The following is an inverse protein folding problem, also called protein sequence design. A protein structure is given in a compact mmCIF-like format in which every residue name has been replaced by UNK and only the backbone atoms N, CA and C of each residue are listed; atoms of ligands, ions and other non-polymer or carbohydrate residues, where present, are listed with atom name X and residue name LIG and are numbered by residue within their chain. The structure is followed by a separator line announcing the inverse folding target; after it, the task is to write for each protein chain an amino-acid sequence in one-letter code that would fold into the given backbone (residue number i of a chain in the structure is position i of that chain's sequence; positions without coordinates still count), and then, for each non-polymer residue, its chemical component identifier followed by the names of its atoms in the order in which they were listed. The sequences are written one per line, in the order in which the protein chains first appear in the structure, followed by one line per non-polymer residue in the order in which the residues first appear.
data_IF_656749021933
#
_entry.id   IF_656749021933
#
_cell.length_a   1.000
_cell.length_b   1.000
_cell.length_c   1.000
_cell.angle_alpha   90.00
_cell.angle_beta   90.00
_cell.angle_gamma   90.00
#
_symmetry.space_group_name_H-M   'P 1'
#
loop_
_entity.id
_entity.type
_entity.pdbx_description
1 polymer ?
#
# COMPACT_ATOMS: atom_id res chain seq x y z
N UNK A 1 9.66 13.41 -6.51
CA UNK A 1 9.78 12.81 -5.22
C UNK A 1 10.76 11.88 -4.73
N UNK A 2 11.93 11.92 -3.91
CA UNK A 2 12.82 11.17 -3.67
C UNK A 2 12.38 9.40 -3.32
N UNK A 3 12.92 8.80 -3.31
CA UNK A 3 12.58 7.08 -3.28
C UNK A 3 12.45 6.48 -1.77
N UNK A 4 12.16 5.81 -1.69
CA UNK A 4 12.15 5.36 -0.17
C UNK A 4 13.91 4.70 0.00
N UNK A 5 14.40 4.18 -0.71
CA UNK A 5 15.92 3.95 -0.82
C UNK A 5 17.05 5.15 -0.97
N UNK A 6 16.79 6.27 -1.18
CA UNK A 6 17.02 7.59 -0.95
C UNK A 6 17.22 8.02 0.67
N UNK A 7 15.86 8.01 0.97
CA UNK A 7 15.18 8.27 2.12
C UNK A 7 15.86 7.27 3.56
N UNK A 8 16.62 6.10 2.94
CA UNK A 8 17.36 5.36 3.98
C UNK A 8 18.72 6.43 4.69
N UNK A 9 19.46 7.27 3.55
CA UNK A 9 20.51 7.93 4.20
C UNK A 9 20.00 9.20 4.49
N UNK A 10 18.81 9.30 5.16
CA UNK A 10 18.78 10.49 5.83
C UNK A 10 19.16 11.04 6.79
N UNK A 11 19.61 11.79 7.35
CA UNK A 11 19.63 12.04 8.61
C UNK A 11 18.27 12.43 9.86
N UNK A 12 17.93 12.50 11.24
CA UNK A 12 17.09 12.43 11.27
C UNK A 12 16.14 13.78 11.19
N UNK A 13 17.06 15.68 11.30
CA UNK A 13 16.58 16.29 10.71
C UNK A 13 16.17 16.66 9.37
N UNK A 14 17.06 15.60 8.20
CA UNK A 14 16.23 15.28 7.04
C UNK A 14 14.42 15.00 7.06
N UNK A 15 14.60 14.10 7.47
CA UNK A 15 13.58 12.72 7.81
C UNK A 15 12.47 13.61 8.66
N UNK A 16 12.73 14.71 9.50
CA UNK A 16 11.53 15.86 10.27
C UNK A 16 11.26 16.19 8.87
N UNK A 17 12.46 17.17 8.39
CA UNK A 17 11.78 17.86 7.37
C UNK A 17 10.96 17.43 6.75
N UNK A 18 11.02 15.80 5.79
CA UNK A 18 10.36 15.62 4.67
C UNK A 18 9.06 15.36 5.19
N UNK A 19 8.71 15.26 6.61
CA UNK A 19 7.72 14.84 7.05
C UNK A 19 6.93 16.32 6.91
N UNK A 20 7.42 17.32 7.46
CA UNK A 20 6.75 18.67 7.50
C UNK A 20 6.83 19.34 5.97
N UNK A 21 7.50 18.49 4.98
CA UNK A 21 7.05 19.14 3.07
C UNK A 21 6.10 17.76 3.35
N UNK A 22 5.61 16.87 3.27
CA UNK A 22 4.88 15.94 3.21
C UNK A 22 3.23 16.35 3.61
N UNK A 23 3.36 17.08 4.90
CA UNK A 23 2.25 17.35 5.93
C UNK A 23 2.20 18.54 4.81
N UNK A 24 2.45 19.53 4.39
CA UNK A 24 2.36 20.86 3.64
C UNK A 24 1.68 20.76 2.44
N UNK A 25 2.26 19.81 1.80
CA UNK A 25 1.99 19.22 0.37
C UNK A 25 0.47 18.37 0.71
N UNK A 26 -0.13 17.38 1.63
CA UNK A 26 -1.06 16.75 1.79
C UNK A 26 -2.09 17.49 2.23
N UNK A 27 -1.63 19.38 2.65
CA UNK A 27 -2.74 20.21 3.04
C UNK A 27 -3.39 21.11 1.73
N UNK A 28 -1.97 21.06 1.11
CA UNK A 28 -2.22 21.87 -0.32
C UNK A 28 -3.07 20.93 -1.01
N UNK A 29 -2.89 19.91 -1.34
CA UNK A 29 -3.28 18.30 -2.16
C UNK A 29 -4.57 17.94 -1.65
N UNK A 30 -5.04 19.36 -0.72
CA UNK A 30 -6.11 18.41 -0.02
C UNK A 30 -7.57 17.63 -0.32
N UNK A 31 -7.99 17.99 -1.97
CA UNK A 31 -8.94 17.44 -2.75
C UNK A 31 -8.06 16.61 -3.00
N UNK A 32 -7.67 15.61 -2.99
CA UNK A 32 -7.30 14.35 -3.11
C UNK A 32 -7.77 13.37 -2.58
N UNK A 33 -7.72 14.06 -0.69
CA UNK A 33 -8.82 13.12 -0.41
C UNK A 33 -8.15 11.64 0.67
N UNK A 34 -6.38 11.51 -0.11
CA UNK A 34 -5.61 10.49 0.26
C UNK A 34 -5.35 9.96 1.77
N UNK A 35 -6.00 10.97 2.25
CA UNK A 35 -5.68 10.50 4.35
C UNK A 35 -6.98 11.35 4.82
N UNK A 36 -7.13 10.45 6.26
CA UNK A 36 -8.82 10.69 6.97
C UNK A 36 -8.38 12.43 7.01
N UNK A 37 -6.94 12.76 7.73
CA UNK A 37 -6.90 13.82 8.01
C UNK A 37 -7.16 15.48 7.56
N UNK A 38 -7.11 14.99 6.19
CA UNK A 38 -7.21 15.69 4.85
C UNK A 38 -8.64 16.56 5.61
N UNK A 39 -9.65 15.30 5.63
CA UNK A 39 -11.08 15.40 5.46
C UNK A 39 -11.52 16.46 6.77
N UNK A 40 -10.88 16.07 8.21
CA UNK A 40 -10.57 16.68 9.34
C UNK A 40 -10.51 17.93 9.52
N UNK A 41 -9.35 18.67 8.40
CA UNK A 41 -8.48 19.66 8.92
C UNK A 41 -7.25 19.78 9.45
N UNK A 42 -6.66 18.46 9.93
CA UNK A 42 -5.98 18.47 10.79
C UNK A 42 -4.05 18.23 10.22
N UNK A 43 -3.67 17.99 10.70
CA UNK A 43 -1.80 17.59 10.27
C UNK A 43 -2.05 16.27 10.72
N UNK A 44 -1.22 15.68 9.38
CA UNK A 44 -1.05 13.95 9.18
C UNK A 44 -0.30 13.51 10.78
N UNK A 45 -1.09 12.77 11.15
CA UNK A 45 -1.00 12.10 12.07
C UNK A 45 0.54 11.14 12.43
N UNK A 46 1.30 11.82 13.48
CA UNK A 46 3.05 10.66 13.43
C UNK A 46 3.41 10.02 14.51
N UNK A 47 3.20 9.57 13.90
CA UNK A 47 4.18 8.05 14.72
C UNK A 47 5.26 7.59 15.40
N UNK A 48 5.97 9.25 15.87
CA UNK A 48 7.76 9.51 15.92
C UNK A 48 8.74 9.60 15.05
N UNK A 49 9.91 9.30 15.58
CA UNK A 49 11.26 9.30 14.54
C UNK A 49 11.02 7.86 13.61
N UNK A 50 11.60 8.33 12.50
CA UNK A 50 12.03 7.32 11.29
C UNK A 50 11.42 8.26 9.96
N UNK A 51 11.48 7.19 8.95
CA UNK A 51 11.24 7.37 7.36
C UNK A 51 9.30 7.23 7.76
N UNK A 52 8.94 8.01 7.09
CA UNK A 52 7.80 8.50 7.29
C UNK A 52 6.88 7.27 5.99
N UNK A 53 6.35 6.39 6.75
CA UNK A 53 5.08 5.25 5.95
C UNK A 53 3.98 5.39 6.26
N UNK A 54 2.88 5.62 5.43
CA UNK A 54 0.90 6.25 5.42
C UNK A 54 0.58 4.76 5.63
N UNK A 55 -0.29 4.93 6.66
CA UNK A 55 -0.83 4.03 6.97
C UNK A 55 -2.34 3.54 6.77
N UNK A 56 -3.03 2.45 6.14
CA UNK A 56 -4.43 2.29 5.65
C UNK A 56 -5.00 2.25 7.18
N UNK A 57 -6.03 2.98 7.32
CA UNK A 57 -7.24 3.26 9.16
C UNK A 57 -7.64 2.13 9.11
N UNK A 58 -7.44 0.76 8.80
CA UNK A 58 -7.43 -0.21 9.10
C UNK A 58 -6.48 -1.31 9.83
N UNK A 59 -5.13 -0.58 10.22
CA UNK A 59 -3.81 -1.23 10.68
C UNK A 59 -3.97 -0.26 11.68
N UNK A 60 -3.95 -1.24 13.23
CA UNK A 60 -3.60 -0.80 14.48
C UNK A 60 -2.63 0.12 14.23
N UNK A 61 -2.11 1.57 14.55
CA UNK A 61 -1.51 2.28 15.62
C UNK A 61 -1.42 2.99 16.86
N UNK A 62 -0.06 2.34 18.07
CA UNK A 62 -0.94 2.45 19.07
C UNK A 62 -1.09 4.59 19.73
N UNK A 63 -2.19 4.73 19.83
CA UNK A 63 -2.96 5.44 20.40
C UNK A 63 -3.28 6.44 19.75
N UNK A 64 -3.46 6.01 18.40
CA UNK A 64 -3.90 6.89 17.47
C UNK A 64 -5.40 6.06 16.80
N UNK A 65 -6.44 7.02 16.13
CA UNK A 65 -7.72 6.26 16.12
C UNK A 65 -7.51 5.23 14.71
N UNK A 66 -8.47 4.53 15.13
CA UNK A 66 -8.75 3.34 13.97
C UNK A 66 -10.47 3.27 13.64
N UNK A 67 -10.30 4.14 12.40
CA UNK A 67 -12.15 3.98 12.09
C UNK A 67 -12.48 2.84 10.81
N UNK A 68 -11.33 2.34 10.11
CA UNK A 68 -11.59 2.08 9.19
C UNK A 68 -12.46 2.70 8.28
N UNK A 69 -12.37 3.71 7.82
CA UNK A 69 -13.18 4.76 7.24
C UNK A 69 -15.23 4.59 7.82
N UNK A 70 -14.69 4.29 8.63
CA UNK A 70 -16.45 4.37 9.48
C UNK A 70 -16.91 5.10 10.86
N UNK A 71 -18.55 5.52 10.42
CA UNK A 71 -18.78 6.38 11.43
C UNK A 71 -18.87 5.37 12.96
N UNK A 72 -19.28 4.43 12.88
CA UNK A 72 -19.41 3.03 14.24
C UNK A 72 -18.15 3.40 14.75
N UNK A 73 -16.44 3.74 14.57
CA UNK A 73 -15.63 3.12 15.42
C UNK A 73 -14.73 4.63 15.54
N UNK A 74 -15.78 5.73 14.64
CA UNK A 74 -15.33 7.03 15.51
C UNK A 74 -14.97 6.97 17.00
N UNK A 75 -13.72 7.55 17.24
CA UNK A 75 -13.11 7.97 18.67
C UNK A 75 -12.45 6.19 19.19
N UNK A 76 -12.68 5.27 18.48
CA UNK A 76 -11.77 4.17 18.81
C UNK A 76 -10.55 4.56 18.45
N UNK A 77 -9.60 4.44 19.79
CA UNK A 77 -8.08 4.24 19.76
C UNK A 77 -7.87 3.27 20.23
N UNK A 78 -6.35 3.02 19.12
CA UNK A 78 -5.93 1.65 18.69
C UNK A 78 -5.09 1.88 20.52
N UNK A 79 -5.18 0.24 21.68
CA UNK A 79 -4.44 0.22 22.51
C UNK A 79 -3.05 -0.47 22.11
N UNK A 80 -3.10 -0.86 21.16
CA UNK A 80 -1.70 -1.61 20.96
C UNK A 80 -1.22 -1.34 19.23
N UNK A 81 -0.02 -1.41 18.85
CA UNK A 81 0.77 -1.66 17.12
C UNK A 81 0.48 -2.61 17.28
N UNK A 82 -0.10 -2.88 15.41
CA UNK A 82 -0.20 -4.68 14.63
C UNK A 82 1.43 -4.58 14.35
N UNK A 83 1.95 -6.17 14.51
CA UNK A 83 2.76 -6.29 14.79
C UNK A 83 4.01 -5.64 13.15
N UNK A 84 3.31 -5.06 11.71
CA UNK A 84 3.69 -4.70 10.89
C UNK A 84 4.26 -2.95 11.11
N UNK A 85 3.34 -2.91 12.48
CA UNK A 85 3.34 -1.11 13.28
C UNK A 85 5.41 -1.60 14.06
N UNK A 86 5.09 -2.76 14.70
CA UNK A 86 6.57 -3.15 15.47
C UNK A 86 7.57 -3.06 14.59
N UNK A 87 7.15 -3.68 13.67
CA UNK A 87 8.46 -4.12 12.99
C UNK A 87 8.91 -3.17 11.95
N UNK A 88 8.18 -2.25 11.22
CA UNK A 88 8.28 -1.10 10.71
C UNK A 88 9.21 -0.43 11.29
N UNK A 89 8.90 0.37 13.12
CA UNK A 89 9.59 0.79 13.67
C UNK A 89 11.23 0.35 13.94
N UNK A 90 11.25 -0.95 14.26
CA UNK A 90 12.22 -1.47 14.45
C UNK A 90 13.40 -1.66 13.62
N UNK A 91 12.65 -1.00 12.29
CA UNK A 91 13.54 -0.78 11.35
C UNK A 91 13.76 0.79 10.60
N UNK A 92 13.98 1.62 11.44
CA UNK A 92 13.83 2.99 11.16
C UNK A 92 12.48 3.00 10.69
N UNK A 93 11.38 2.95 10.36
CA UNK A 93 10.59 3.85 9.71
C UNK A 93 9.16 3.84 10.74
N UNK A 94 8.37 5.06 10.51
CA UNK A 94 7.51 5.89 11.42
C UNK A 94 6.23 5.64 10.32
N UNK A 95 4.92 5.32 10.98
CA UNK A 95 3.56 5.53 10.67
C UNK A 95 3.30 7.14 10.46
N UNK A 96 3.08 7.48 9.88
CA UNK A 96 3.01 8.86 9.12
C UNK A 96 1.45 8.84 8.06
N UNK A 97 0.21 9.39 9.03
CA UNK A 97 -1.11 9.67 8.45
C UNK A 97 -1.52 8.53 8.12
N UNK A 98 -2.96 8.57 8.20
CA UNK A 98 -3.59 7.50 8.26
C UNK A 98 -4.50 7.79 6.87
N UNK A 99 -4.43 6.29 6.25
CA UNK A 99 -4.35 6.82 4.65
C UNK A 99 -6.25 6.52 4.63
N UNK A 100 -7.23 7.55 3.62
CA UNK A 100 -8.78 6.74 3.62
C UNK A 100 -9.06 5.90 2.90
N UNK A 101 -10.00 4.67 3.11
CA UNK A 101 -10.18 3.73 2.29
C UNK A 101 -11.71 3.27 2.37
N UNK A 102 -11.85 2.44 1.35
CA UNK A 102 -13.75 1.77 1.47
C UNK A 102 -13.73 1.07 3.03
N UNK A 103 -15.22 1.96 3.64
CA UNK A 103 -15.72 1.17 4.76
C UNK A 103 -15.64 0.38 5.26
N UNK A 104 -14.91 -0.53 6.26
CA UNK A 104 -14.53 -1.83 6.58
C UNK A 104 -13.90 -3.09 5.85
N UNK A 105 -12.94 -2.13 4.63
CA UNK A 105 -12.31 -2.36 3.59
C UNK A 105 -12.80 -2.91 2.75
N UNK A 106 -14.74 -2.90 2.79
CA UNK A 106 -15.58 -3.50 1.35
C UNK A 106 -15.82 -2.41 0.37
N UNK A 107 -15.27 -2.20 -0.44
CA UNK A 107 -14.95 -1.60 -1.83
C UNK A 107 -13.73 -1.75 -2.27
N UNK A 108 -14.01 -1.14 -4.39
CA UNK A 108 -12.93 -1.06 -4.91
C UNK A 108 -13.04 0.40 -5.33
N UNK A 109 -13.68 1.44 -4.91
CA UNK A 109 -13.31 2.80 -5.35
C UNK A 109 -13.13 3.55 -4.27
N UNK A 110 -12.79 3.44 -3.22
CA UNK A 110 -12.90 4.16 -1.76
C UNK A 110 -13.63 5.89 -2.34
N UNK A 111 -14.65 5.55 -2.42
CA UNK A 111 -16.02 6.31 -2.25
C UNK A 111 -16.77 5.56 -1.36
N UNK A 112 -16.91 4.31 -0.21
CA UNK A 112 -18.02 4.43 0.50
C UNK A 112 -17.03 5.16 2.09
N UNK A 113 -15.91 5.40 1.74
CA UNK A 113 -15.49 6.55 3.08
C UNK A 113 -16.80 7.47 3.70
N UNK A 114 -16.86 7.36 5.11
CA UNK A 114 -17.14 7.82 5.99
C UNK A 114 -17.43 9.33 5.75
N UNK A 115 -15.93 9.48 5.46
CA UNK A 115 -14.79 11.16 5.63
C UNK A 115 -15.20 11.81 4.29
N UNK A 116 -15.55 11.19 2.97
CA UNK A 116 -15.52 11.28 1.67
C UNK A 116 -15.12 10.55 0.79
N UNK A 117 -14.90 10.95 -0.36
CA UNK A 117 -14.17 9.88 -1.37
C UNK A 117 -12.57 10.19 -1.72
N UNK A 118 -11.87 9.40 -1.93
CA UNK A 118 -10.22 9.43 -2.57
C UNK A 118 -10.38 10.32 -4.18
N UNK A 119 -10.07 10.65 -4.96
CA UNK A 119 -9.95 10.73 -5.91
C UNK A 119 -8.52 10.26 -6.76
N UNK A 120 -8.38 9.66 -7.96
CA UNK A 120 -7.60 9.45 -8.74
C UNK A 120 -6.09 10.64 -8.76
N UNK A 121 -5.46 10.67 -8.66
CA UNK A 121 -4.17 11.70 -8.27
C UNK A 121 -3.57 12.13 -10.08
N UNK A 122 -3.70 11.18 -11.35
CA UNK A 122 -3.66 10.78 -11.98
C UNK A 122 -5.02 11.50 -13.16
N UNK A 123 -6.10 11.51 -12.58
CA UNK A 123 -7.37 12.09 -13.31
C UNK A 123 -8.85 12.14 -12.30
N UNK A 124 -9.07 13.45 -11.77
CA UNK A 124 -9.63 13.64 -10.80
C UNK A 124 -11.07 13.04 -10.71
N UNK A 125 -11.52 12.83 -12.47
CA UNK A 125 -12.68 12.18 -12.78
C UNK A 125 -12.92 10.58 -13.04
N UNK A 126 -11.67 9.91 -12.05
CA UNK A 126 -11.95 8.36 -11.98
C UNK A 126 -11.57 8.00 -10.80
N UNK A 127 -11.89 7.30 -10.10
CA UNK A 127 -11.48 7.04 -9.05
C UNK A 127 -10.39 6.33 -8.53
N UNK A 128 -9.62 5.94 -8.07
CA UNK A 128 -8.36 5.60 -7.60
C UNK A 128 -8.39 3.47 -7.46
N UNK A 129 -9.54 3.26 -7.35
CA UNK A 129 -9.51 2.10 -6.71
C UNK A 129 -9.44 1.99 -5.41
N UNK A 130 -9.96 0.82 -4.97
CA UNK A 130 -9.85 0.52 -3.17
C UNK A 130 -9.83 -1.36 -3.33
N UNK A 131 -10.04 -1.35 -2.10
CA UNK A 131 -10.18 -0.93 -0.60
C UNK A 131 -9.22 0.25 -0.45
N UNK A 132 -7.88 0.12 -0.68
CA UNK A 132 -6.67 1.07 -0.40
C UNK A 132 -6.09 1.76 -1.05
N UNK A 133 -7.54 2.94 -2.04
CA UNK A 133 -7.63 3.73 -2.57
C UNK A 133 -6.72 5.43 -2.09
N UNK A 134 -6.78 5.65 -0.66
CA UNK A 134 -6.07 6.31 -0.22
C UNK A 134 -4.45 6.13 -0.27
N UNK A 135 -4.21 4.91 0.03
CA UNK A 135 -2.83 4.77 0.37
C UNK A 135 -1.98 4.25 -0.94
N UNK A 136 -3.19 4.29 -2.29
CA UNK A 136 -2.41 4.42 -3.40
C UNK A 136 -2.37 5.79 -3.77
N UNK A 137 -3.38 6.64 -3.83
CA UNK A 137 -3.34 7.68 -4.48
C UNK A 137 -2.72 9.19 -3.66
N UNK A 138 -1.70 8.84 -2.36
CA UNK A 138 -0.89 9.61 -1.56
C UNK A 138 0.65 8.96 -2.14
N UNK A 139 1.08 7.99 -2.47
CA UNK A 139 1.85 7.52 -3.44
C UNK A 139 1.93 8.44 -4.70
N UNK A 140 0.71 7.58 -5.48
CA UNK A 140 0.89 8.36 -6.48
C UNK A 140 0.34 9.65 -6.96
N UNK A 141 0.48 10.27 -5.98
CA UNK A 141 0.41 11.61 -5.85
C UNK A 141 1.12 13.02 -5.17
N UNK A 142 2.10 12.25 -4.77
CA UNK A 142 3.24 12.44 -3.93
C UNK A 142 3.43 13.08 -2.90
N UNK A 143 2.28 12.21 -2.10
CA UNK A 143 1.83 12.97 -0.52
C UNK A 143 2.74 11.91 0.46
N UNK A 144 3.18 10.61 -0.06
CA UNK A 144 3.82 9.68 0.63
C UNK A 144 5.19 8.88 -0.43
N UNK A 145 6.06 8.81 0.62
CA UNK A 145 7.00 7.88 -0.19
C UNK A 145 6.86 6.47 -0.63
N UNK A 146 6.22 5.66 0.36
CA UNK A 146 5.22 4.57 0.55
C UNK A 146 4.28 4.51 1.20
N UNK A 147 3.47 3.29 1.21
CA UNK A 147 2.15 3.28 2.26
C UNK A 147 1.94 1.67 2.33
N UNK A 148 1.24 1.36 3.25
CA UNK A 148 0.74 0.36 3.92
C UNK A 148 -1.25 0.04 3.69
N UNK A 149 -1.33 -0.96 3.03
CA UNK A 149 -2.38 -1.37 2.58
C UNK A 149 -2.88 -2.05 2.93
N UNK A 150 -4.26 -2.88 2.24
CA UNK A 150 -4.89 -4.42 2.87
C UNK A 150 -5.49 -4.82 1.72
N UNK A 151 -4.98 -6.41 1.38
CA UNK A 151 -5.43 -6.82 -0.20
C UNK A 151 -5.79 -8.29 0.47
N UNK A 152 -7.52 -8.33 0.46
CA UNK A 152 -8.54 -9.20 0.45
C UNK A 152 -8.74 -10.04 -1.42
N UNK A 153 -8.86 -9.12 -2.23
CA UNK A 153 -9.13 -9.82 -3.38
C UNK A 153 -8.98 -8.82 -4.15
N UNK A 154 -7.83 -8.11 -4.22
CA UNK A 154 -7.22 -6.89 -4.70
C UNK A 154 -6.69 -5.54 -4.62
N UNK A 155 -7.42 -5.26 -3.23
CA UNK A 155 -7.23 -3.88 -2.63
C UNK A 155 -5.95 -3.52 -2.07
N UNK A 156 -5.13 -3.62 -2.43
CA UNK A 156 -3.62 -3.11 -2.68
C UNK A 156 -3.29 -3.15 -4.34
N UNK A 157 -3.76 -3.93 -5.09
CA UNK A 157 -2.73 -4.28 -6.37
C UNK A 157 -3.65 -3.49 -7.26
N UNK A 158 -4.97 -3.26 -7.12
CA UNK A 158 -6.13 -3.30 -8.37
C UNK A 158 -5.96 -1.15 -7.79
N UNK A 159 -6.18 -0.76 -6.58
CA UNK A 159 -5.50 0.73 -6.19
C UNK A 159 -4.76 1.17 -6.97
N UNK A 160 -3.42 0.47 -6.99
CA UNK A 160 -1.80 0.92 -7.27
C UNK A 160 -1.87 0.83 -9.05
N UNK A 161 -2.56 -0.49 -9.47
CA UNK A 161 -2.86 -0.01 -10.90
C UNK A 161 -3.35 0.64 -11.62
N UNK A 162 -4.65 1.24 -10.51
CA UNK A 162 -5.70 2.64 -11.20
C UNK A 162 -4.63 3.78 -11.45
N UNK A 163 -3.48 4.45 -10.17
CA UNK A 163 -3.00 5.02 -9.68
C UNK A 163 -1.47 4.91 -10.29
N UNK A 164 -1.20 4.59 -11.01
CA UNK A 164 0.25 4.15 -11.82
C UNK A 164 1.22 3.75 -10.89
N UNK A 165 0.95 3.46 -9.39
CA UNK A 165 2.04 3.16 -8.80
C UNK A 165 2.41 1.34 -8.50
N UNK A 166 3.40 1.06 -7.72
CA UNK A 166 3.74 -0.44 -7.53
C UNK A 166 2.89 -0.86 -6.39
N UNK A 167 1.94 -1.77 -6.71
CA UNK A 167 0.93 -2.58 -5.59
C UNK A 167 1.82 -3.97 -5.63
N UNK A 168 2.09 -4.43 -4.01
CA UNK A 168 2.17 -5.86 -3.87
C UNK A 168 1.85 -6.12 -2.44
N UNK A 169 1.27 -7.63 -2.75
CA UNK A 169 0.28 -7.88 -2.12
C UNK A 169 1.25 -9.54 -1.65
N UNK A 170 1.78 -9.95 -0.95
CA UNK A 170 2.59 -10.89 -0.85
C UNK A 170 1.72 -12.05 -0.09
N UNK A 171 1.87 -13.46 -0.19
CA UNK A 171 1.69 -14.55 -0.25
C UNK A 171 1.00 -14.89 0.76
N UNK A 172 -0.34 -15.01 1.13
CA UNK A 172 -1.08 -15.39 2.78
C UNK A 172 -0.44 -15.97 3.78
N UNK A 173 -0.28 -15.24 5.32
CA UNK A 173 0.88 -15.70 6.21
C UNK A 173 2.16 -15.72 6.35
N UNK A 174 2.78 -14.86 5.05
CA UNK A 174 4.04 -14.17 4.85
C UNK A 174 4.08 -12.77 5.78
N UNK A 175 3.17 -11.77 5.89
CA UNK A 175 2.90 -10.89 6.79
C UNK A 175 2.01 -11.01 7.39
N UNK A 176 2.29 -10.74 9.31
CA UNK A 176 1.43 -10.60 10.65
C UNK A 176 0.08 -10.01 9.90
N UNK A 177 -1.21 -10.27 10.29
CA UNK A 177 -2.29 -9.82 10.81
C UNK A 177 -2.57 -9.25 11.82
N UNK A 178 -1.89 -9.87 12.88
CA UNK A 178 -2.30 -9.45 14.00
C UNK A 178 -2.65 -8.12 13.88
N UNK A 179 -3.05 -6.87 14.34
CA UNK A 179 -3.54 -5.76 14.72
C UNK A 179 -4.44 -5.03 13.44
N UNK A 180 -4.47 -6.27 12.14
CA UNK A 180 -5.22 -5.71 10.85
C UNK A 180 -6.72 -5.73 11.68
N UNK A 181 -7.85 -4.87 11.05
CA UNK A 181 -9.13 -5.11 10.96
C UNK A 181 -9.41 -5.63 9.91
N UNK A 182 -9.98 -6.99 10.16
CA UNK A 182 -10.19 -7.85 8.89
C UNK A 182 -11.50 -7.43 7.79
N UNK A 183 -11.54 -7.60 6.86
CA UNK A 183 -12.39 -7.79 5.79
C UNK A 183 -12.87 -9.24 6.07
N UNK A 184 -12.01 -9.92 5.15
CA UNK A 184 -11.80 -11.69 5.38
C UNK A 184 -10.92 -12.35 5.90
N UNK A 185 -11.09 -12.96 7.39
CA UNK A 185 -9.43 -13.26 8.15
C UNK A 185 -9.29 -14.40 6.88
N UNK A 186 -9.76 -15.30 6.18
CA UNK A 186 -8.97 -16.06 5.44
C UNK A 186 -7.86 -15.99 4.10
N UNK A 187 -8.39 -14.37 3.97
CA UNK A 187 -7.82 -14.18 2.70
C UNK A 187 -6.84 -12.93 2.71
N UNK A 188 -7.42 -12.20 3.94
CA UNK A 188 -6.49 -10.63 4.35
C UNK A 188 -5.12 -10.68 4.12
N UNK A 189 -4.53 -9.75 3.37
CA UNK A 189 -3.19 -9.66 3.20
C UNK A 189 -2.53 -8.16 3.46
N UNK A 190 -2.00 -7.66 4.49
CA UNK A 190 -1.11 -6.40 4.43
C UNK A 190 0.22 -6.36 3.19
N UNK A 191 0.02 -5.25 2.30
CA UNK A 191 0.68 -5.37 1.28
C UNK A 191 1.23 -3.80 1.30
N UNK A 192 1.72 -3.53 0.64
CA UNK A 192 2.69 -2.46 0.49
C UNK A 192 2.69 -1.73 -0.90
N UNK A 193 2.76 -0.28 -1.02
CA UNK A 193 2.69 0.39 -1.89
C UNK A 193 3.54 1.53 -2.00
N UNK A 194 4.40 1.49 -3.39
CA UNK A 194 5.43 2.37 -3.47
C UNK A 194 5.80 3.33 -4.83
N UNK A 195 6.70 3.58 -5.16
CA UNK A 195 6.76 4.10 -6.28
C UNK A 195 7.57 3.24 -7.29
N UNK A 196 8.43 2.38 -7.28
CA UNK A 196 8.92 1.40 -7.64
C UNK A 196 9.04 -0.11 -7.09
N UNK A 197 9.51 -0.86 -7.81
CA UNK A 197 10.05 -2.18 -7.15
C UNK A 197 11.10 -2.54 -6.06
N UNK A 198 11.94 -1.61 -6.46
CA UNK A 198 13.03 -1.65 -5.41
C UNK A 198 12.37 -1.33 -3.82
N UNK A 199 11.73 0.06 -3.92
CA UNK A 199 11.28 0.25 -2.53
C UNK A 199 9.86 -1.11 -1.94
N UNK A 200 9.21 -1.43 -2.88
CA UNK A 200 8.50 -2.24 -2.70
C UNK A 200 8.86 -3.84 -1.71
N UNK A 201 10.43 -3.85 -2.21
CA UNK A 201 10.96 -4.98 -1.46
C UNK A 201 11.56 -4.90 -0.36
N UNK A 202 12.28 -3.61 -0.28
CA UNK A 202 12.76 -2.57 0.80
C UNK A 202 11.41 -2.50 1.93
N UNK A 203 10.54 -2.20 1.90
CA UNK A 203 9.16 -1.93 2.76
C UNK A 203 8.37 -3.19 3.23
N UNK A 204 8.73 -4.35 2.31
CA UNK A 204 8.05 -5.95 2.40
C UNK A 204 9.17 -6.44 3.00
N UNK A 205 10.43 -6.37 3.03
CA UNK A 205 11.42 -6.75 4.12
C UNK A 205 11.10 -6.46 5.25
N UNK A 206 10.57 -4.97 5.46
CA UNK A 206 10.53 -4.57 6.59
C UNK A 206 9.20 -5.12 7.57
N UNK A 207 8.37 -5.41 7.05
CA UNK A 207 7.16 -6.06 7.36
C UNK A 207 6.85 -7.70 7.85
N UNK A 208 7.48 -8.37 6.72
CA UNK A 208 7.51 -9.50 6.17
C UNK A 208 8.08 -10.10 7.74
N UNK A 209 7.75 -11.58 8.34
CA UNK A 209 8.30 -12.69 9.41
C UNK A 209 7.04 -13.48 9.95
N UNK A 210 6.97 -14.58 11.09
CA UNK A 210 6.94 -15.08 11.52
C UNK A 210 6.36 -14.29 12.56
N UNK A 211 4.67 -14.23 12.77
CA UNK A 211 4.66 -13.86 14.06
C UNK A 211 3.44 -15.11 14.46
N UNK A 212 4.05 -15.48 16.02
CA UNK A 212 3.12 -15.69 16.49
C UNK A 212 1.92 -15.57 17.52
N UNK A 213 1.29 -14.47 17.28
CA UNK A 213 0.02 -13.65 18.15
C UNK A 213 -1.05 -13.84 16.64
N UNK A 214 -0.32 -14.10 15.34
CA UNK A 214 -0.98 -14.55 14.06
C UNK A 214 -1.27 -16.16 13.74
N UNK A 215 -1.97 -16.95 13.99
CA UNK A 215 -2.24 -18.55 14.02
C UNK A 215 -2.02 -18.86 12.52
N UNK A 216 -2.15 -18.12 11.38
CA UNK A 216 -2.06 -17.80 10.34
C UNK A 216 -0.61 -17.78 9.87
N UNK A 217 -0.07 -17.27 10.60
CA UNK A 217 1.78 -16.80 10.12
C UNK A 217 2.15 -18.13 10.03
N UNK A 218 3.47 -18.21 8.32
CA UNK A 218 3.72 -19.21 7.93
C UNK A 218 5.33 -19.10 8.92
N UNK A 219 4.91 -20.79 9.17
CA UNK A 219 6.59 -21.07 10.01
C UNK A 219 7.61 -21.13 9.29
N UNK A 220 8.27 -20.18 8.32
CA UNK A 220 9.26 -20.08 7.14
C UNK A 220 10.02 -19.27 7.39
N UNK A 221 11.56 -19.62 7.04
CA UNK A 221 12.17 -18.54 7.06
C UNK A 221 12.47 -17.70 5.89
N UNK A 222 12.99 -16.64 6.54
CA UNK A 222 12.46 -15.03 6.01
C UNK A 222 14.13 -14.92 5.33
N UNK A 223 13.84 -15.25 4.33
CA UNK A 223 14.59 -14.87 3.04
C UNK A 223 14.85 -13.21 2.48
N UNK A 224 15.41 -11.77 2.71
CA UNK A 224 15.15 -10.24 2.37
C UNK A 224 15.21 -10.44 1.27
N UNK A 225 14.41 -9.78 0.31
CA UNK A 225 13.69 -9.81 -1.46
C UNK A 225 14.30 -8.29 -1.58
N UNK A 226 15.20 -7.50 -1.26
CA UNK A 226 15.96 -6.18 -1.48
C UNK A 226 16.97 -6.74 -1.99
N UNK A 227 17.58 -6.91 -1.00
CA UNK A 227 18.98 -7.72 -2.18
C UNK A 227 19.15 -8.70 -2.95
N UNK A 228 17.98 -9.56 -3.11
CA UNK A 228 17.93 -10.64 -4.00
C UNK A 228 17.03 -10.38 -5.37
N UNK A 229 17.11 -8.71 -5.49
CA UNK A 229 16.44 -9.17 -6.93
C UNK A 229 17.37 -8.92 -8.09
N UNK A 230 16.59 -9.64 -9.00
CA UNK A 230 17.16 -10.05 -10.29
C UNK A 230 16.30 -9.96 -11.49
N UNK A 231 16.67 -8.70 -12.14
CA UNK A 231 16.34 -8.58 -13.32
C UNK A 231 16.41 -9.45 -14.70
N UNK A 232 17.23 -10.23 -14.43
CA UNK A 232 18.19 -10.71 -15.54
C UNK A 232 17.84 -12.50 -15.50
N UNK A 233 17.16 -12.90 -14.20
CA UNK A 233 16.20 -14.06 -14.35
C UNK A 233 15.28 -14.32 -15.10
N UNK A 234 15.32 -15.08 -16.30
CA UNK A 234 14.64 -15.29 -17.12
C UNK A 234 13.50 -16.36 -16.73
N UNK A 235 12.31 -16.21 -16.68
CA UNK A 235 10.93 -16.82 -16.21
C UNK A 235 10.14 -17.65 -17.21
N UNK A 236 9.37 -18.27 -16.45
CA UNK A 236 8.08 -18.85 -17.74
C UNK A 236 7.13 -18.40 -17.24
N UNK A 237 5.94 -17.27 -18.24
CA UNK A 237 5.30 -16.68 -17.94
C UNK A 237 3.85 -16.71 -17.60
N UNK A 238 2.87 -17.34 -17.72
CA UNK A 238 1.31 -18.03 -18.12
C UNK A 238 0.83 -16.34 -18.12
N UNK A 239 -0.21 -16.62 -19.49
CA UNK A 239 -1.19 -15.52 -19.61
C UNK A 239 -2.46 -16.24 -19.53
N UNK A 240 -3.17 -15.67 -18.97
CA UNK A 240 -4.93 -16.70 -19.21
C UNK A 240 -5.42 -15.51 -20.32
N UNK A 241 -5.77 -16.11 -21.43
CA UNK A 241 -6.44 -15.82 -22.29
C UNK A 241 -7.62 -15.38 -22.05
N UNK A 242 -8.87 -15.93 -21.33
CA UNK A 242 -9.97 -15.57 -21.14
C UNK A 242 -9.92 -14.10 -20.25
N UNK A 243 -8.80 -13.34 -19.51
CA UNK A 243 -8.70 -12.28 -19.27
C UNK A 243 -8.61 -11.75 -19.83
N UNK A 244 -7.65 -11.62 -21.11
CA UNK A 244 -7.39 -10.93 -21.60
C UNK A 244 -7.83 -9.77 -22.87
N UNK A 245 -8.80 -11.59 -23.00
CA UNK A 245 -10.11 -10.93 -24.11
C UNK A 245 -11.58 -10.77 -23.84
N UNK A 246 -11.76 -10.41 -22.25
CA UNK A 246 -12.72 -9.92 -21.72
C UNK A 246 -12.50 -8.49 -21.10
N UNK A 247 -11.44 -8.04 -21.47
CA UNK A 247 -10.98 -6.99 -20.80
C UNK A 247 -11.00 -5.40 -21.82
N UNK A 248 -11.43 -4.61 -21.51
CA UNK A 248 -11.64 -3.26 -22.19
C UNK A 248 -10.33 -3.34 -23.46
N UNK A 249 -10.75 -2.79 -24.73
CA UNK A 249 -9.80 -2.62 -25.46
C UNK A 249 -8.54 -1.89 -25.12
N UNK A 250 -8.54 -0.77 -24.14
CA UNK A 250 -7.45 -0.10 -23.44
C UNK A 250 -6.83 -0.97 -22.78
N UNK A 251 -7.37 -1.79 -21.64
CA UNK A 251 -6.72 -2.52 -20.97
C UNK A 251 -6.02 -3.15 -21.79
N UNK A 252 -6.58 -4.10 -22.91
CA UNK A 252 -5.80 -5.70 -23.54
C UNK A 252 -4.88 -4.81 -24.13
N UNK A 253 -5.18 -3.90 -24.56
CA UNK A 253 -3.61 -3.23 -25.62
C UNK A 253 -2.37 -3.13 -24.75
N UNK A 254 -2.75 -2.60 -23.39
CA UNK A 254 -1.56 -2.17 -22.35
C UNK A 254 -1.11 -3.93 -22.21
N UNK A 255 -2.15 -4.87 -21.90
CA UNK A 255 -1.13 -6.05 -21.37
C UNK A 255 -0.93 -6.85 -22.53
N UNK A 256 -1.23 -6.53 -23.75
CA UNK A 256 -0.59 -7.37 -25.61
C UNK A 256 0.78 -6.55 -25.46
N UNK A 257 0.99 -5.24 -24.80
CA UNK A 257 2.06 -4.53 -24.92
C UNK A 257 3.13 -4.84 -23.98
N UNK A 258 2.59 -5.14 -23.02
CA UNK A 258 3.71 -5.48 -21.89
C UNK A 258 4.13 -6.96 -21.84
N UNK A 259 2.86 -7.67 -22.66
CA UNK A 259 3.29 -9.42 -23.24
C UNK A 259 4.84 -9.75 -24.18
N UNK A 260 4.69 -8.75 -24.93
CA UNK A 260 5.73 -8.37 -26.18
C UNK A 260 7.02 -7.79 -25.36
N UNK A 261 7.04 -6.57 -24.72
CA UNK A 261 7.83 -6.19 -23.70
C UNK A 261 9.02 -7.46 -23.28
N UNK A 262 7.97 -8.10 -22.26
CA UNK A 262 8.66 -9.89 -21.78
C UNK A 262 9.16 -10.49 -22.58
N UNK A 263 8.38 -10.92 -23.58
CA UNK A 263 8.96 -11.38 -25.03
C UNK A 263 10.69 -10.80 -25.33
N UNK A 264 10.32 -10.15 -25.58
CA UNK A 264 11.36 -9.34 -26.16
C UNK A 264 12.88 -9.33 -24.93
N UNK A 265 12.68 -9.21 -23.48
CA UNK A 265 13.07 -9.39 -22.43
C UNK A 265 13.98 -10.91 -22.14
N UNK A 266 13.41 -11.88 -23.10
CA UNK A 266 13.73 -13.24 -23.00
C UNK A 266 13.26 -13.95 -22.03
N UNK A 267 11.82 -13.81 -21.86
CA UNK A 267 11.04 -14.14 -20.78
C UNK A 267 9.98 -15.41 -22.16
N UNK A 268 9.71 -16.59 -21.25
CA UNK A 268 9.04 -17.22 -22.17
C UNK A 268 7.83 -17.38 -22.01
N UNK A 269 6.47 -16.84 -22.70
CA UNK A 269 4.98 -16.51 -22.45
C UNK A 269 4.44 -17.97 -22.91
N UNK A 270 3.68 -18.60 -21.60
CA UNK A 270 2.43 -19.88 -22.29
C UNK A 270 1.39 -19.18 -22.18
N UNK A 271 0.50 -19.43 -23.12
CA UNK A 271 -0.87 -18.98 -22.98
C UNK A 271 -1.68 -20.14 -22.36
N UNK A 272 -2.37 -19.70 -21.58
CA UNK A 272 -3.58 -21.10 -20.95
C UNK A 272 -5.11 -19.94 -20.97
N UNK A 273 -5.97 -21.05 -21.42
CA UNK A 273 -7.10 -21.26 -21.09
C UNK A 273 -8.00 -20.94 -19.12
#
# INVERSE_FOLDING_TARGET
MITLKEALKYSKEELENLKKELNDKAKKENKIGAYIEQFLGKDLSDGGEGIPIAIKDNISVKDWELTCASKILQGYVAPYDATTIKNLRSKGFSPYGRTNMDEFAMGSSSATSFYGKTLNPLNFARVPGGSSGGSAAAVAGGLALASLGSDTGGSVRQPAAFCGCVGFKPSYGRVSRYGLASYSSSLDQIGVLTQNVEDAAILYDAIAGYDKMDSTSAKVDFTPTAPNLNAEKKLRIAVIENYVNEASAEVKAALLKSIEMLKANGHEIVYKN
#
